data_IF_276937462057
#
_entry.id   IF_276937462057
#
_cell.length_a   1.000
_cell.length_b   1.000
_cell.length_c   1.000
_cell.angle_alpha   90.00
_cell.angle_beta   90.00
_cell.angle_gamma   90.00
#
_symmetry.space_group_name_H-M   'P 1'
#
loop_
_entity.id
_entity.type
_entity.pdbx_description
1 polymer ?
#
# COMPACT_ATOMS: atom_id res chain seq x y z
N UNK A 1 -2.43 -22.69 14.26
CA UNK A 1 -1.28 -21.71 13.49
C UNK A 1 -1.48 -20.52 14.15
N UNK A 2 -0.79 -19.43 14.33
CA UNK A 2 -0.93 -18.11 14.66
C UNK A 2 -0.88 -17.29 13.43
N UNK A 3 -1.60 -16.24 13.02
CA UNK A 3 -1.54 -15.66 11.32
C UNK A 3 -1.03 -13.98 12.00
N UNK A 4 -0.34 -13.51 10.86
CA UNK A 4 0.29 -12.16 11.01
C UNK A 4 0.33 -11.67 9.81
N UNK A 5 0.93 -10.34 9.98
CA UNK A 5 0.68 -9.36 8.62
C UNK A 5 2.27 -9.47 8.24
N UNK A 6 3.05 -9.41 7.32
CA UNK A 6 4.63 -9.53 7.15
C UNK A 6 4.53 -7.51 6.65
N UNK A 7 5.08 -7.31 7.61
CA UNK A 7 5.57 -5.38 6.90
C UNK A 7 6.99 -5.50 6.28
N UNK A 8 7.80 -6.07 6.34
CA UNK A 8 8.91 -6.68 5.31
C UNK A 8 9.63 -7.56 5.95
N UNK A 9 10.65 -8.32 4.30
CA UNK A 9 11.29 -9.26 4.80
C UNK A 9 12.84 -8.43 4.38
N UNK A 10 13.86 -9.05 5.70
CA UNK A 10 15.16 -8.18 5.17
C UNK A 10 16.26 -9.73 5.79
N UNK A 11 16.81 -9.97 4.34
CA UNK A 11 17.44 -11.27 4.81
C UNK A 11 17.18 -12.59 4.68
N UNK A 12 17.00 -13.01 6.40
CA UNK A 12 16.54 -14.83 6.50
C UNK A 12 15.01 -13.91 7.19
N UNK A 13 14.89 -12.71 7.33
CA UNK A 13 13.88 -12.56 8.67
C UNK A 13 12.57 -11.60 8.08
N UNK A 14 11.37 -12.13 8.25
CA UNK A 14 10.79 -11.11 8.32
C UNK A 14 10.12 -10.74 9.80
N UNK A 15 9.65 -8.99 9.28
CA UNK A 15 8.95 -8.39 10.82
C UNK A 15 7.58 -8.65 10.56
N UNK A 16 7.06 -9.28 11.69
CA UNK A 16 5.39 -9.68 11.42
C UNK A 16 4.47 -8.41 12.24
N UNK A 17 3.18 -8.80 12.12
CA UNK A 17 2.48 -7.57 12.79
C UNK A 17 1.42 -8.70 12.83
N UNK A 18 0.40 -8.86 14.32
CA UNK A 18 0.00 -9.72 15.05
C UNK A 18 -0.50 -8.43 16.19
N UNK A 19 -2.15 -7.83 15.60
CA UNK A 19 -2.70 -6.91 16.50
C UNK A 19 -1.69 -5.65 16.26
N UNK A 20 -1.25 -5.09 17.96
CA UNK A 20 -0.66 -4.52 18.21
C UNK A 20 1.11 -4.80 18.27
N UNK A 21 1.57 -6.31 18.30
CA UNK A 21 2.60 -6.93 18.19
C UNK A 21 3.49 -6.79 17.13
N UNK A 22 4.72 -6.27 17.00
CA UNK A 22 5.39 -6.56 15.97
C UNK A 22 6.93 -7.68 16.61
N UNK A 23 7.05 -8.46 16.18
CA UNK A 23 7.86 -8.97 16.06
C UNK A 23 8.60 -9.68 14.79
N UNK A 24 9.83 -10.13 15.13
CA UNK A 24 10.79 -10.87 13.78
C UNK A 24 10.16 -12.72 14.00
N UNK A 25 10.58 -13.13 12.65
CA UNK A 25 10.23 -14.40 12.52
C UNK A 25 11.41 -15.23 11.25
N UNK A 26 12.01 -16.12 11.23
CA UNK A 26 12.86 -16.81 10.17
C UNK A 26 11.77 -17.31 9.43
N UNK A 27 12.59 -16.97 8.15
CA UNK A 27 11.87 -17.02 6.72
C UNK A 27 12.43 -18.35 6.29
N UNK A 28 11.79 -19.54 6.32
CA UNK A 28 12.12 -20.71 5.21
C UNK A 28 12.67 -20.40 3.98
N UNK A 29 14.03 -20.96 3.59
CA UNK A 29 14.34 -21.04 1.93
C UNK A 29 12.92 -20.92 0.90
N UNK A 30 12.41 -21.81 1.16
CA UNK A 30 11.56 -22.39 -0.16
C UNK A 30 10.22 -21.19 0.28
N UNK A 31 10.00 -20.43 1.45
CA UNK A 31 9.14 -19.38 1.21
C UNK A 31 9.45 -18.07 0.61
N UNK A 32 10.70 -17.86 0.57
CA UNK A 32 11.01 -17.08 0.08
C UNK A 32 11.53 -17.29 -1.51
N UNK A 33 11.94 -18.58 -2.04
CA UNK A 33 11.91 -18.74 -3.15
C UNK A 33 10.27 -18.92 -3.85
N UNK A 34 9.05 -18.51 -2.84
CA UNK A 34 7.87 -18.26 -3.59
C UNK A 34 7.34 -16.77 -3.50
N UNK A 35 8.61 -15.87 -3.10
CA UNK A 35 8.36 -14.60 -3.07
C UNK A 35 7.43 -13.52 -2.22
N UNK A 36 7.83 -14.25 -0.93
CA UNK A 36 7.27 -13.32 0.34
C UNK A 36 7.38 -12.13 0.20
N UNK A 37 6.69 -11.35 0.29
CA UNK A 37 6.66 -9.92 0.58
C UNK A 37 6.04 -9.04 1.38
N UNK A 38 6.07 -7.79 1.63
CA UNK A 38 5.04 -6.80 2.54
C UNK A 38 3.40 -7.58 2.15
N UNK A 39 2.87 -6.88 3.18
CA UNK A 39 1.31 -7.28 2.89
C UNK A 39 0.70 -9.10 2.89
N UNK A 40 1.96 -9.53 2.74
CA UNK A 40 1.29 -10.96 2.87
C UNK A 40 1.15 -11.22 4.45
N UNK A 41 -0.09 -12.18 4.10
CA UNK A 41 -0.29 -13.22 5.54
C UNK A 41 -0.08 -13.85 5.65
N UNK A 42 0.72 -14.55 7.11
CA UNK A 42 1.77 -15.93 7.32
C UNK A 42 0.85 -16.49 8.37
N UNK A 43 1.20 -17.59 7.99
CA UNK A 43 0.99 -18.72 9.41
C UNK A 43 2.34 -18.79 10.05
N UNK A 44 2.40 -18.72 11.42
CA UNK A 44 3.52 -18.73 12.03
C UNK A 44 3.71 -19.58 13.27
N UNK A 45 4.83 -20.18 14.10
CA UNK A 45 4.90 -21.18 15.08
C UNK A 45 5.86 -20.70 15.74
N UNK A 46 5.97 -20.64 17.08
CA UNK A 46 7.03 -20.64 17.81
C UNK A 46 7.67 -21.73 18.10
N UNK A 47 9.29 -21.74 17.99
CA UNK A 47 9.89 -22.64 18.23
C UNK A 47 11.25 -22.90 19.32
N UNK A 48 10.44 -23.61 20.08
CA UNK A 48 11.12 -23.33 21.64
C UNK A 48 12.57 -23.79 22.16
N UNK A 49 13.29 -24.93 20.72
CA UNK A 49 14.42 -25.25 20.89
C UNK A 49 15.32 -23.81 20.53
N UNK A 50 15.32 -23.39 19.37
CA UNK A 50 15.72 -22.01 19.32
C UNK A 50 15.35 -20.46 19.62
N UNK A 51 14.52 -21.04 20.73
CA UNK A 51 13.63 -19.53 21.23
C UNK A 51 13.37 -18.35 20.39
N UNK A 52 12.93 -19.06 18.44
CA UNK A 52 12.69 -18.41 17.67
C UNK A 52 10.85 -18.28 17.20
N UNK A 53 10.53 -17.26 16.27
CA UNK A 53 9.16 -17.81 15.85
C UNK A 53 10.03 -17.90 14.06
N UNK A 54 8.86 -19.26 13.12
CA UNK A 54 9.21 -19.65 12.16
C UNK A 54 7.99 -19.15 11.70
N UNK A 55 7.97 -18.49 10.37
CA UNK A 55 7.25 -18.59 9.41
C UNK A 55 7.14 -20.15 8.95
N UNK A 56 5.95 -20.58 8.85
CA UNK A 56 5.18 -22.02 8.07
C UNK A 56 4.72 -21.88 6.53
N UNK A 57 3.78 -20.94 6.45
CA UNK A 57 3.28 -20.70 5.02
C UNK A 57 2.71 -19.69 4.56
N UNK A 58 2.54 -18.96 3.70
CA UNK A 58 1.73 -17.63 3.14
C UNK A 58 0.46 -18.25 3.00
N UNK A 59 -0.22 -17.12 2.93
CA UNK A 59 -1.84 -17.47 3.05
C UNK A 59 -2.06 -16.75 1.50
N UNK A 60 -2.80 -17.32 0.98
CA UNK A 60 -3.68 -16.65 -0.41
C UNK A 60 -3.92 -15.08 -0.25
N UNK A 61 -3.37 -14.71 -1.58
CA UNK A 61 -3.44 -13.47 -1.56
C UNK A 61 -4.15 -12.84 -2.22
N UNK A 62 -5.09 -11.39 -2.27
CA UNK A 62 -6.59 -10.87 -2.57
C UNK A 62 -5.81 -10.62 -4.03
N UNK A 63 -4.28 -9.77 -3.73
CA UNK A 63 -4.06 -8.97 -4.60
C UNK A 63 -2.33 -9.37 -4.77
N UNK A 64 -1.49 -8.58 -6.04
CA UNK A 64 -0.10 -7.91 -5.83
C UNK A 64 -0.04 -7.35 -7.13
N UNK A 65 0.97 -6.47 -6.18
CA UNK A 65 1.78 -5.39 -6.86
C UNK A 65 2.91 -5.34 -7.19
N UNK A 66 3.67 -5.66 -8.53
CA UNK A 66 5.04 -6.26 -8.48
C UNK A 66 6.07 -4.87 -8.23
N UNK A 67 5.42 -3.85 -8.31
CA UNK A 67 6.21 -2.49 -8.14
C UNK A 67 5.57 -1.06 -7.66
N UNK A 68 5.77 -1.21 -6.82
CA UNK A 68 6.19 -1.87 -5.26
C UNK A 68 5.82 -3.06 -4.91
N UNK A 69 6.66 -4.00 -4.70
CA UNK A 69 6.56 -5.48 -4.49
C UNK A 69 5.79 -5.54 -3.19
N UNK A 70 4.54 -5.36 -3.19
CA UNK A 70 3.61 -5.50 -2.13
C UNK A 70 2.49 -6.89 -2.29
N UNK A 71 1.65 -7.48 -1.65
CA UNK A 71 0.49 -8.25 -1.71
C UNK A 71 -0.77 -7.64 -0.35
N UNK A 72 -1.94 -7.95 -0.66
CA UNK A 72 -2.79 -7.77 0.37
C UNK A 72 -3.43 -5.70 0.57
N UNK A 73 -3.37 -5.57 -1.16
CA UNK A 73 -3.31 -4.34 -0.76
C UNK A 73 -4.64 -3.81 -0.79
N UNK A 74 -5.40 -2.74 0.32
CA UNK A 74 -6.52 -2.24 -0.02
C UNK A 74 -6.66 -1.00 -0.33
N UNK A 75 -5.84 -0.15 -0.68
CA UNK A 75 -5.93 1.28 -1.45
C UNK A 75 -4.81 1.24 -1.50
N UNK A 76 -4.97 2.28 -2.94
CA UNK A 76 -3.72 2.91 -3.72
C UNK A 76 -4.37 4.10 -4.15
N UNK A 77 -3.20 5.28 -3.80
CA UNK A 77 -3.21 6.66 -3.79
C UNK A 77 -1.80 7.24 -5.33
N UNK A 78 -2.29 7.73 -5.64
CA UNK A 78 -1.91 7.70 -6.99
C UNK A 78 -1.40 9.22 -6.81
N UNK A 79 -0.08 10.06 -6.72
CA UNK A 79 0.41 11.44 -6.76
C UNK A 79 0.39 11.92 -7.71
N UNK A 80 -0.86 12.99 -7.85
CA UNK A 80 -0.49 14.10 -8.85
C UNK A 80 0.23 15.72 -8.67
N UNK A 81 0.61 16.15 -9.49
CA UNK A 81 0.83 17.31 -9.34
C UNK A 81 1.08 18.21 -10.66
N UNK A 82 0.84 19.65 -10.56
CA UNK A 82 0.69 20.77 -11.31
C UNK A 82 2.05 20.95 -12.17
N UNK A 83 2.96 21.12 -10.99
CA UNK A 83 4.45 21.41 -11.21
C UNK A 83 5.30 20.28 -10.44
N UNK A 84 6.16 19.29 -11.41
CA UNK A 84 5.85 18.81 -12.68
C UNK A 84 4.99 18.01 -13.22
N UNK A 85 4.17 18.43 -14.01
CA UNK A 85 3.37 18.38 -14.81
C UNK A 85 3.04 16.60 -14.87
N UNK A 86 2.21 16.46 -14.42
CA UNK A 86 1.36 14.82 -14.39
C UNK A 86 1.65 14.52 -15.78
N UNK A 87 1.76 12.91 -15.92
CA UNK A 87 1.41 12.36 -16.98
C UNK A 87 -0.09 11.62 -16.78
N UNK A 88 -1.04 11.98 -17.19
CA UNK A 88 -2.53 11.79 -17.18
C UNK A 88 -2.50 10.90 -17.99
N UNK A 89 -1.98 10.08 -18.87
CA UNK A 89 -2.14 8.60 -19.44
C UNK A 89 -1.58 8.01 -18.52
N UNK A 90 -0.34 7.97 -18.21
CA UNK A 90 0.01 6.70 -17.03
C UNK A 90 -0.71 7.08 -15.79
N UNK A 91 -1.33 7.70 -15.53
CA UNK A 91 -2.43 7.51 -14.49
C UNK A 91 -3.88 7.13 -15.13
N UNK A 92 -3.64 6.86 -15.94
CA UNK A 92 -5.06 6.48 -16.97
C UNK A 92 -4.54 4.69 -16.65
N UNK A 93 -3.29 4.06 -17.33
CA UNK A 93 -2.91 2.94 -17.10
C UNK A 93 -2.77 2.44 -15.79
N UNK A 94 -2.48 3.59 -14.69
CA UNK A 94 -2.45 3.17 -12.99
C UNK A 94 -4.25 2.60 -12.66
N UNK A 95 -5.09 3.39 -12.90
CA UNK A 95 -6.04 2.83 -12.78
C UNK A 95 -7.06 2.12 -13.53
N UNK A 96 -6.57 1.74 -15.03
CA UNK A 96 -6.44 0.01 -15.21
C UNK A 96 -6.09 -0.93 -14.92
N UNK A 97 -4.87 -0.93 -14.06
CA UNK A 97 -4.43 -1.90 -13.39
C UNK A 97 -5.11 -2.06 -11.88
N UNK A 98 -5.14 -1.19 -10.93
CA UNK A 98 -5.40 -1.19 -9.85
C UNK A 98 -7.33 -1.76 -9.94
N UNK A 99 -7.86 -1.50 -11.09
CA UNK A 99 -9.07 -2.17 -11.04
C UNK A 99 -9.09 -3.74 -11.73
N UNK A 100 -7.98 -4.16 -12.73
CA UNK A 100 -8.11 -5.95 -12.67
C UNK A 100 -7.34 -6.31 -11.08
N UNK A 101 -6.51 -5.71 -10.31
CA UNK A 101 -6.25 -6.16 -9.45
C UNK A 101 -7.35 -6.21 -7.89
N UNK A 102 -8.21 -5.09 -7.79
CA UNK A 102 -9.48 -4.91 -6.90
C UNK A 102 -9.02 -4.24 -6.04
N UNK A 103 -8.20 -3.31 -6.35
CA UNK A 103 -7.76 -2.20 -5.22
C UNK A 103 -8.10 -0.72 -5.83
N UNK A 104 -8.71 -0.25 -4.94
CA UNK A 104 -9.11 0.88 -4.62
C UNK A 104 -8.62 1.91 -4.68
N UNK A 105 -9.06 2.76 -6.62
CA UNK A 105 -8.31 3.60 -6.26
C UNK A 105 -8.66 5.08 -5.80
N UNK A 106 -7.19 5.81 -5.66
CA UNK A 106 -7.39 7.78 -4.99
C UNK A 106 -6.17 8.23 -5.90
N UNK A 107 -6.46 9.07 -6.09
CA UNK A 107 -5.83 10.46 -6.23
C UNK A 107 -5.32 11.61 -4.86
N UNK A 108 -4.27 11.86 -5.15
CA UNK A 108 -3.58 12.97 -4.03
C UNK A 108 -3.28 14.66 -5.36
N UNK A 109 -3.85 15.34 -4.84
CA UNK A 109 -3.63 16.45 -5.98
C UNK A 109 -2.34 17.09 -4.79
N UNK A 110 -1.15 17.14 -5.15
CA UNK A 110 -0.36 17.49 -3.90
C UNK A 110 -0.22 19.01 -4.16
N UNK A 111 0.94 19.42 -3.65
CA UNK A 111 1.42 20.74 -3.05
C UNK A 111 -0.15 21.67 -3.58
N UNK A 112 -1.20 21.80 -2.53
CA UNK A 112 -1.89 22.65 -2.63
C UNK A 112 -1.92 24.26 -2.58
N UNK A 113 -0.56 24.11 -1.55
CA UNK A 113 -0.42 25.73 -1.64
C UNK A 113 0.55 26.53 -2.49
N UNK A 114 0.49 25.86 -3.85
CA UNK A 114 0.30 26.96 -4.99
C UNK A 114 -0.13 26.37 -6.66
N UNK A 115 -1.46 25.42 -6.60
CA UNK A 115 -1.96 25.03 -7.32
C UNK A 115 -3.27 25.99 -7.27
N UNK A 116 -3.75 25.88 -8.87
CA UNK A 116 -5.15 27.00 -8.45
C UNK A 116 -5.99 25.86 -8.38
N UNK A 117 -7.63 26.64 -8.16
CA UNK A 117 -8.50 25.31 -8.24
C UNK A 117 -9.34 24.96 -9.72
N UNK A 118 -8.63 25.67 -10.52
CA UNK A 118 -9.30 25.03 -11.80
C UNK A 118 -8.47 24.30 -12.17
N UNK A 119 -7.20 24.07 -12.04
CA UNK A 119 -6.28 22.48 -11.90
C UNK A 119 -7.31 21.25 -11.00
N UNK A 120 -7.49 21.93 -9.74
CA UNK A 120 -8.31 21.11 -8.52
C UNK A 120 -9.59 20.56 -9.69
N UNK A 121 -10.45 21.15 -9.80
CA UNK A 121 -11.68 20.96 -10.25
C UNK A 121 -11.55 20.07 -11.86
N UNK A 122 -10.35 20.62 -12.69
CA UNK A 122 -10.34 19.93 -14.13
C UNK A 122 -9.89 17.76 -13.32
N UNK A 123 -9.32 18.24 -12.36
CA UNK A 123 -8.71 16.75 -12.16
C UNK A 123 -9.90 15.90 -11.70
N UNK A 124 -10.77 16.71 -11.00
CA UNK A 124 -11.91 15.87 -10.47
C UNK A 124 -12.99 15.79 -11.48
N UNK A 125 -13.10 16.45 -11.91
CA UNK A 125 -14.02 16.48 -13.34
C UNK A 125 -13.63 15.26 -14.63
N UNK A 126 -12.12 15.38 -14.75
CA UNK A 126 -11.82 14.09 -15.36
C UNK A 126 -11.65 12.76 -15.12
N UNK A 127 -11.40 12.31 -13.88
CA UNK A 127 -11.46 11.42 -13.03
C UNK A 127 -12.72 10.69 -12.20
N UNK A 128 -13.92 11.81 -12.13
CA UNK A 128 -14.79 11.36 -11.51
C UNK A 128 -15.60 9.96 -12.28
N UNK A 129 -15.76 8.79 -10.92
CA UNK A 129 -16.20 7.61 -11.56
C UNK A 129 -15.25 6.85 -11.22
N UNK A 130 -13.97 7.27 -11.97
CA UNK A 130 -12.62 6.41 -11.76
C UNK A 130 -12.18 6.10 -10.75
N UNK A 131 -12.05 7.34 -9.71
CA UNK A 131 -11.67 6.54 -7.89
C UNK A 131 -12.47 7.22 -7.12
N UNK A 132 -12.28 6.77 -5.95
CA UNK A 132 -13.07 6.99 -5.26
C UNK A 132 -12.93 8.05 -4.01
N UNK A 133 -11.88 8.90 -4.62
CA UNK A 133 -11.80 10.37 -3.99
C UNK A 133 -10.89 11.09 -4.46
N UNK A 134 -10.49 11.84 -4.70
CA UNK A 134 -9.59 13.03 -4.98
C UNK A 134 -8.88 14.19 -3.51
N UNK A 135 -7.97 13.64 -3.12
CA UNK A 135 -7.84 14.21 -1.99
C UNK A 135 -6.85 15.79 -2.37
N UNK A 136 -6.86 16.44 -2.10
CA UNK A 136 -6.16 18.16 -1.85
C UNK A 136 -5.00 18.01 -0.96
N UNK A 137 -4.16 17.78 -1.24
CA UNK A 137 -3.13 17.92 0.06
C UNK A 137 -1.84 18.83 -0.17
N UNK A 138 -1.19 19.33 1.02
CA UNK A 138 -0.13 20.25 1.28
C UNK A 138 0.70 19.53 1.82
N UNK A 139 2.02 19.03 1.85
CA UNK A 139 2.88 18.77 3.44
C UNK A 139 3.39 19.96 3.98
N UNK A 140 3.60 21.22 2.66
CA UNK A 140 3.93 21.95 3.49
C UNK A 140 3.54 22.82 4.64
N UNK A 141 1.96 23.06 4.27
CA UNK A 141 0.88 24.03 5.29
C UNK A 141 0.23 22.72 6.07
N UNK A 142 0.54 21.83 5.48
CA UNK A 142 -0.89 20.77 6.43
C UNK A 142 -1.95 20.81 6.09
N UNK A 143 -2.09 21.16 5.15
CA UNK A 143 -3.69 20.98 4.29
C UNK A 143 -4.31 19.63 3.68
N UNK A 144 -5.22 18.93 4.32
CA UNK A 144 -5.42 17.89 3.63
C UNK A 144 -5.58 16.71 4.45
N UNK A 145 -3.97 16.74 5.11
CA UNK A 145 -3.38 15.52 5.72
C UNK A 145 -4.34 14.88 6.20
N UNK A 146 -5.38 15.40 7.34
CA UNK A 146 -6.28 15.17 8.30
C UNK A 146 -7.42 13.51 7.28
N UNK A 147 -7.55 14.35 5.98
CA UNK A 147 -8.54 13.60 5.38
C UNK A 147 -7.63 12.40 4.88
N UNK A 148 -6.20 12.60 4.50
CA UNK A 148 -5.36 11.57 4.05
C UNK A 148 -4.93 10.60 5.12
N UNK A 149 -5.17 10.86 6.58
CA UNK A 149 -4.81 9.79 7.25
C UNK A 149 -5.98 9.19 7.89
N UNK A 150 -6.89 9.54 7.60
CA UNK A 150 -8.39 8.77 7.80
C UNK A 150 -8.90 7.64 7.01
N UNK A 151 -8.12 8.23 5.68
CA UNK A 151 -8.46 7.36 4.11
C UNK A 151 -7.28 5.91 4.49
N UNK A 152 -6.00 6.18 5.21
CA UNK A 152 -5.09 5.08 5.53
C UNK A 152 -5.29 4.40 6.62
N UNK A 153 -6.13 4.96 7.73
CA UNK A 153 -5.94 3.97 8.95
C UNK A 153 -7.06 2.67 8.58
N UNK A 154 -5.97 1.80 9.15
CA UNK A 154 -6.62 0.63 9.03
C UNK A 154 -6.88 -0.30 8.18
N UNK A 155 -5.86 -0.23 6.82
CA UNK A 155 -5.42 -0.95 5.78
C UNK A 155 -4.15 -0.73 5.45
N UNK A 156 -3.90 -1.72 4.06
CA UNK A 156 -2.84 -1.81 3.63
C UNK A 156 -2.85 -1.10 2.62
N UNK A 157 -2.21 0.13 2.10
CA UNK A 157 -2.19 1.27 0.83
C UNK A 157 -0.83 1.39 0.43
N UNK A 158 -0.86 1.95 -0.88
CA UNK A 158 0.53 1.86 -1.47
C UNK A 158 0.18 3.48 -1.94
N UNK A 159 1.63 4.46 -1.87
CA UNK A 159 1.64 5.35 -2.57
C UNK A 159 2.65 6.02 -3.44
#
# INVERSE_FOLDING_TARGET
MNKATVLRVVGADAYLLEGDKKFSALVLKKLKLKGLCAGDIVEYSFDAINNTFIVQNICERRNHIDRPNISNVDKAFIVISKEPQADLFLVDKMLVYLGIEGILPFIIVSKADIVDDGFIENIKCQFSGCVQKVIVLSSKTGAGLDEFMVETKGCISVL
#
